data_IF_515152587270
#
_entry.id   IF_515152587270
#
_cell.length_a   1.000
_cell.length_b   1.000
_cell.length_c   1.000
_cell.angle_alpha   90.00
_cell.angle_beta   90.00
_cell.angle_gamma   90.00
#
_symmetry.space_group_name_H-M   'P 1'
#
loop_
_entity.id
_entity.type
_entity.pdbx_description
1 polymer ?
#
# COMPACT_ATOMS: atom_id res chain seq x y z
N UNK A 1 -36.49 28.06 0.42
CA UNK A 1 -36.37 27.21 0.71
C UNK A 1 -34.81 27.04 1.32
N UNK A 2 -34.50 26.59 2.16
CA UNK A 2 -33.17 26.05 3.37
C UNK A 2 -32.07 25.15 3.04
N UNK A 3 -30.96 25.67 2.29
CA UNK A 3 -29.71 24.86 2.10
C UNK A 3 -29.29 24.49 3.49
N UNK A 4 -29.20 23.20 3.61
CA UNK A 4 -28.38 22.84 4.94
C UNK A 4 -26.65 23.72 4.70
N UNK A 5 -26.83 23.67 5.86
CA UNK A 5 -24.97 24.54 6.09
C UNK A 5 -24.30 23.30 5.98
N UNK A 6 -24.01 22.49 5.52
CA UNK A 6 -23.12 21.67 5.33
C UNK A 6 -22.15 22.50 4.90
N UNK A 7 -21.54 22.95 5.97
CA UNK A 7 -20.06 23.35 5.78
C UNK A 7 -19.10 22.92 5.01
N UNK A 8 -18.85 24.06 4.01
CA UNK A 8 -18.06 23.45 2.45
C UNK A 8 -16.81 23.22 2.75
N UNK A 9 -17.01 21.67 3.33
CA UNK A 9 -15.33 21.17 3.58
C UNK A 9 -14.77 20.42 2.32
N UNK A 10 -14.08 20.93 1.80
CA UNK A 10 -13.08 20.89 0.29
C UNK A 10 -13.31 19.07 0.12
N UNK A 11 -13.99 18.69 -0.51
CA UNK A 11 -13.85 17.32 -0.74
C UNK A 11 -12.78 16.70 -0.36
N UNK A 12 -12.42 15.43 -0.39
CA UNK A 12 -11.22 14.63 -0.52
C UNK A 12 -11.80 13.03 -0.16
N UNK A 13 -10.98 11.49 -0.59
CA UNK A 13 -11.26 10.51 -0.68
C UNK A 13 -11.42 10.50 0.61
N UNK A 14 -12.64 9.02 0.98
CA UNK A 14 -12.49 8.48 2.19
C UNK A 14 -11.92 7.08 2.46
N UNK A 15 -11.86 6.97 3.71
CA UNK A 15 -11.22 5.57 3.64
C UNK A 15 -9.63 5.68 3.31
N UNK A 16 -9.22 6.55 3.36
CA UNK A 16 -7.52 6.02 2.75
C UNK A 16 -6.83 5.02 3.86
N UNK A 17 -6.48 4.08 3.34
CA UNK A 17 -5.64 3.13 4.24
C UNK A 17 -4.38 2.67 3.18
N UNK A 18 -3.26 2.63 4.29
CA UNK A 18 -2.25 2.00 3.37
C UNK A 18 -1.60 1.15 4.74
N UNK A 19 -0.88 -0.55 4.06
CA UNK A 19 -0.26 -1.17 4.63
C UNK A 19 0.58 -1.77 4.29
N UNK A 20 2.03 -2.70 4.92
CA UNK A 20 3.15 -3.12 4.37
C UNK A 20 2.54 -4.62 4.08
N UNK A 21 2.53 -4.40 2.65
CA UNK A 21 2.88 -6.16 2.02
C UNK A 21 4.34 -6.94 2.30
N UNK A 22 5.66 -5.99 2.56
CA UNK A 22 6.46 -7.01 3.16
C UNK A 22 7.50 -5.59 3.23
N UNK A 23 8.62 -5.94 3.22
CA UNK A 23 9.59 -4.40 3.69
C UNK A 23 9.98 -3.47 2.60
N UNK A 24 9.19 -4.06 1.59
CA UNK A 24 10.04 -2.81 0.08
C UNK A 24 8.55 -2.23 -0.06
N UNK A 25 7.26 -3.04 -0.32
CA UNK A 25 6.19 -2.44 -0.90
C UNK A 25 4.72 -2.99 -0.33
N UNK A 26 3.95 -1.73 -0.37
CA UNK A 26 2.53 -1.71 0.49
C UNK A 26 1.66 -1.37 -0.33
N UNK A 27 0.53 -1.76 -0.09
CA UNK A 27 -1.01 -1.61 -0.97
C UNK A 27 -2.00 -0.24 0.19
N UNK A 28 -2.01 0.68 -0.99
CA UNK A 28 -3.26 1.85 -0.47
C UNK A 28 -3.99 1.44 -1.06
N UNK A 29 -5.44 1.94 -0.20
CA UNK A 29 -6.57 1.80 -0.81
C UNK A 29 -7.90 3.43 -0.63
N UNK A 30 -8.56 3.75 -0.77
CA UNK A 30 -9.06 4.36 -0.94
C UNK A 30 -10.89 4.61 -1.12
N UNK A 31 -11.92 5.42 -0.57
CA UNK A 31 -13.17 5.40 -1.50
C UNK A 31 -13.30 6.40 -2.16
N UNK A 32 -14.11 6.25 -3.17
CA UNK A 32 -14.34 7.18 -3.71
C UNK A 32 -15.02 8.81 -3.26
N UNK A 33 -14.99 9.94 -3.21
CA UNK A 33 -15.05 11.34 -2.67
C UNK A 33 -16.48 11.51 -2.91
N UNK A 34 -17.47 11.86 -1.96
CA UNK A 34 -18.54 12.20 -1.84
C UNK A 34 -19.61 13.51 -2.47
N UNK A 35 -20.33 14.18 -3.07
CA UNK A 35 -21.29 12.94 -3.53
C UNK A 35 -20.24 12.60 -5.38
N UNK A 36 -20.45 11.39 -5.73
CA UNK A 36 -19.83 10.10 -6.77
C UNK A 36 -19.88 11.17 -8.22
N UNK A 37 -20.72 11.50 -8.72
CA UNK A 37 -20.91 11.95 -10.18
C UNK A 37 -20.44 13.57 -9.85
N UNK A 38 -19.82 14.13 -9.14
CA UNK A 38 -19.28 15.39 -9.21
C UNK A 38 -17.25 14.83 -9.02
N UNK A 39 -16.96 13.42 -9.89
CA UNK A 39 -15.45 13.68 -9.56
C UNK A 39 -15.62 12.49 -10.71
N UNK A 40 -14.72 12.05 -11.52
CA UNK A 40 -13.41 11.37 -12.51
C UNK A 40 -13.50 10.19 -11.83
N UNK A 41 -13.26 8.96 -11.93
CA UNK A 41 -12.29 7.75 -11.80
C UNK A 41 -10.68 8.53 -12.10
N UNK A 42 -10.20 9.25 -11.81
CA UNK A 42 -8.93 9.80 -11.50
C UNK A 42 -8.15 10.49 -10.25
N UNK A 43 -6.79 9.98 -10.00
CA UNK A 43 -6.42 9.86 -8.86
C UNK A 43 -5.20 10.24 -8.54
N UNK A 44 -4.82 11.07 -8.09
CA UNK A 44 -3.48 11.56 -7.99
C UNK A 44 -2.77 10.73 -6.69
N UNK A 45 -1.72 9.42 -6.68
CA UNK A 45 -1.24 9.68 -5.52
C UNK A 45 -0.07 10.01 -5.00
N UNK A 46 0.39 10.66 -4.33
CA UNK A 46 1.80 11.27 -4.11
C UNK A 46 2.36 10.51 -2.55
N UNK A 47 4.09 9.43 -2.85
CA UNK A 47 4.35 9.07 -2.23
C UNK A 47 5.24 9.73 -1.57
N UNK A 48 5.77 10.34 -0.32
CA UNK A 48 6.77 10.87 0.05
C UNK A 48 7.47 9.96 0.78
N UNK A 49 8.96 9.96 0.66
CA UNK A 49 9.99 9.16 0.76
C UNK A 49 11.36 9.98 1.11
N UNK A 50 11.98 10.39 2.22
CA UNK A 50 12.73 11.09 2.78
C UNK A 50 14.04 11.23 1.41
N UNK A 51 13.63 12.09 1.08
CA UNK A 51 15.01 12.64 -0.37
C UNK A 51 14.26 12.66 -2.14
N UNK A 52 12.95 12.01 -1.86
CA UNK A 52 12.31 12.43 -2.81
C UNK A 52 10.43 12.08 -2.80
N UNK A 53 9.79 12.17 -3.97
CA UNK A 53 8.29 11.89 -3.79
C UNK A 53 8.25 10.88 -5.23
N UNK A 54 7.37 10.17 -4.86
CA UNK A 54 6.78 9.63 -6.19
C UNK A 54 5.16 10.12 -6.02
N UNK A 55 5.03 10.58 -7.38
CA UNK A 55 3.48 10.56 -7.75
C UNK A 55 3.02 9.49 -9.15
N UNK A 56 1.55 8.63 -8.95
CA UNK A 56 1.30 8.06 -9.66
C UNK A 56 0.04 8.04 -9.89
N UNK A 57 -0.59 8.54 -11.16
CA UNK A 57 -2.27 8.76 -11.84
C UNK A 57 -2.58 7.28 -11.67
N UNK A 58 -3.58 7.29 -11.12
CA UNK A 58 -4.51 6.11 -11.55
C UNK A 58 -6.27 6.22 -11.17
N UNK A 59 -6.96 5.55 -12.06
CA UNK A 59 -8.17 5.34 -12.11
C UNK A 59 -9.42 4.32 -11.22
N UNK A 60 -7.99 4.00 -10.85
CA UNK A 60 -8.50 2.85 -9.28
C UNK A 60 -8.81 3.04 -7.40
N UNK A 61 -8.94 2.21 -7.21
CA UNK A 61 -9.05 3.22 -5.88
C UNK A 61 -8.21 2.54 -4.97
N UNK A 62 -7.50 1.88 -5.20
CA UNK A 62 -6.47 1.01 -4.71
C UNK A 62 -5.51 0.54 -5.53
N UNK A 63 -3.69 0.89 -5.32
CA UNK A 63 -2.84 0.29 -5.72
C UNK A 63 -1.67 -0.39 -4.94
N UNK A 64 -1.10 -1.09 -5.78
CA UNK A 64 0.29 -1.43 -4.81
C UNK A 64 1.56 -0.88 -5.34
N UNK A 65 2.44 -0.65 -4.87
CA UNK A 65 3.85 0.36 -4.98
C UNK A 65 4.74 -0.22 -3.81
N UNK A 66 5.97 -0.88 -4.91
CA UNK A 66 6.97 -1.55 -4.88
C UNK A 66 8.73 -0.76 -5.07
N UNK A 67 9.51 -1.22 -4.25
CA UNK A 67 10.78 -1.06 -4.34
C UNK A 67 11.05 0.36 -3.79
N UNK A 68 10.78 0.46 -2.85
CA UNK A 68 10.47 1.57 -1.55
C UNK A 68 11.52 1.18 -0.35
N UNK A 69 12.39 2.01 -0.11
CA UNK A 69 12.75 1.99 1.38
C UNK A 69 11.36 2.84 2.17
N UNK A 70 10.54 1.59 2.61
CA UNK A 70 9.68 1.93 3.83
C UNK A 70 10.05 2.54 5.28
N UNK A 71 11.40 2.61 5.46
CA UNK A 71 11.73 3.21 6.94
C UNK A 71 12.34 4.32 6.64
N UNK A 72 12.49 4.87 5.53
CA UNK A 72 12.33 6.00 4.97
C UNK A 72 10.89 7.06 4.82
N UNK A 73 9.81 6.27 5.06
CA UNK A 73 8.54 6.47 4.00
C UNK A 73 7.60 7.63 5.06
N UNK A 74 7.67 9.09 4.72
CA UNK A 74 6.72 9.73 5.62
C UNK A 74 5.31 9.87 5.12
N UNK A 75 4.53 9.94 4.42
CA UNK A 75 3.57 10.03 4.45
C UNK A 75 2.87 9.98 2.69
N UNK A 76 1.67 9.65 2.72
CA UNK A 76 1.20 9.24 1.39
C UNK A 76 -0.52 10.02 1.23
N UNK A 77 -0.26 11.09 0.22
CA UNK A 77 -1.54 11.76 -0.07
C UNK A 77 -1.85 11.56 -1.21
N UNK A 78 -3.09 11.49 -1.21
CA UNK A 78 -4.55 10.95 -2.74
C UNK A 78 -5.36 12.25 -2.79
N UNK A 79 -5.11 12.63 -3.84
CA UNK A 79 -6.24 13.81 -4.26
C UNK A 79 -7.06 13.18 -5.85
N UNK A 80 -8.32 13.37 -5.68
CA UNK A 80 -9.41 13.10 -6.32
C UNK A 80 -9.13 14.58 -7.38
N UNK A 81 -10.06 14.05 -8.72
CA UNK A 81 -10.11 15.14 -9.82
C UNK A 81 -11.35 15.23 -9.91
N UNK A 82 -12.13 16.44 -10.27
CA UNK A 82 -13.13 16.53 -10.37
C UNK A 82 -13.88 16.39 -11.98
N UNK A 83 -15.04 15.85 -11.97
CA UNK A 83 -15.83 15.60 -13.57
C UNK A 83 -14.80 16.82 -14.64
N UNK A 84 -14.96 18.03 -14.37
CA UNK A 84 -14.21 18.86 -15.38
C UNK A 84 -12.70 18.81 -15.19
N UNK A 85 -12.11 17.52 -15.01
CA UNK A 85 -10.78 17.76 -15.01
C UNK A 85 -10.01 18.40 -14.27
N UNK A 86 -10.14 19.11 -13.27
CA UNK A 86 -9.22 19.90 -12.57
C UNK A 86 -8.69 19.00 -10.94
N UNK A 87 -8.30 18.98 -10.55
CA UNK A 87 -7.38 18.63 -8.97
C UNK A 87 -8.66 19.04 -7.88
N UNK A 88 -8.64 18.48 -7.15
CA UNK A 88 -9.57 19.06 -5.76
C UNK A 88 -8.09 19.18 -5.17
N UNK A 89 -8.21 20.29 -4.57
CA UNK A 89 -7.28 21.31 -3.69
C UNK A 89 -7.24 20.46 -2.54
N UNK A 90 -7.70 19.32 -2.13
CA UNK A 90 -7.98 18.49 -0.80
C UNK A 90 -7.04 17.91 -0.87
N UNK A 91 -6.21 17.02 -0.19
CA UNK A 91 -5.88 15.73 -0.12
C UNK A 91 -6.20 15.01 0.87
N UNK A 92 -6.68 13.77 1.15
CA UNK A 92 -6.50 13.36 2.17
C UNK A 92 -4.60 12.07 2.23
N UNK A 93 -4.29 12.66 3.76
CA UNK A 93 -2.92 12.01 4.26
C UNK A 93 -3.34 10.56 4.68
N UNK A 94 -2.39 10.01 4.70
CA UNK A 94 -2.05 8.61 5.43
C UNK A 94 -0.82 8.27 5.60
N UNK A 95 0.04 7.81 6.85
CA UNK A 95 1.15 7.17 7.07
C UNK A 95 1.20 5.35 7.03
N UNK A 96 2.22 4.59 6.84
CA UNK A 96 2.29 3.38 6.66
C UNK A 96 3.03 2.95 8.18
N UNK A 97 2.10 2.31 9.15
CA UNK A 97 2.74 1.67 10.32
C UNK A 97 3.47 0.53 10.23
N UNK A 98 4.28 0.52 10.19
CA UNK A 98 4.99 -0.94 10.06
C UNK A 98 5.12 -1.22 11.59
N UNK A 99 4.58 -3.15 11.71
CA UNK A 99 5.26 -3.74 12.58
C UNK A 99 6.56 -3.03 12.90
N UNK A 100 6.99 -3.24 14.49
CA UNK A 100 7.97 -2.51 14.76
C UNK A 100 8.81 -3.74 15.17
N UNK A 101 9.99 -3.68 14.31
CA UNK A 101 10.91 -4.57 14.32
C UNK A 101 11.03 -4.86 16.07
N UNK A 102 10.81 -5.46 16.77
CA UNK A 102 11.03 -5.83 17.90
C UNK A 102 12.45 -5.73 18.44
N UNK A 103 12.71 -4.77 19.59
CA UNK A 103 14.15 -3.94 19.69
C UNK A 103 14.85 -5.73 20.69
N UNK A 104 15.62 -6.10 19.31
CA UNK A 104 16.93 -7.29 19.32
C UNK A 104 17.99 -6.37 20.62
N UNK A 105 17.73 -6.19 21.50
CA UNK A 105 18.84 -6.53 22.59
C UNK A 105 19.96 -7.42 21.96
N UNK A 106 21.24 -6.87 21.76
CA UNK A 106 22.07 -8.13 21.70
C UNK A 106 22.99 -8.04 22.76
N UNK A 107 22.20 -9.31 23.62
CA UNK A 107 22.63 -9.84 24.37
C UNK A 107 23.86 -11.15 23.89
N UNK A 108 25.13 -10.51 24.06
CA UNK A 108 26.35 -11.04 23.50
C UNK A 108 26.31 -12.49 24.76
N UNK A 109 25.86 -13.74 23.77
CA UNK A 109 26.09 -15.30 24.84
C UNK A 109 27.71 -15.76 24.08
N UNK A 110 27.85 -16.25 24.40
CA UNK A 110 29.22 -17.15 24.17
C UNK A 110 28.66 -18.18 24.01
N UNK A 111 28.74 -18.75 23.00
CA UNK A 111 28.65 -20.18 22.30
C UNK A 111 28.24 -21.25 23.13
N UNK A 112 27.74 -21.94 23.34
CA UNK A 112 27.74 -23.08 23.50
C UNK A 112 27.14 -24.42 22.14
N UNK A 113 27.16 -25.85 22.02
CA UNK A 113 27.65 -26.09 20.69
C UNK A 113 26.17 -26.71 20.16
N UNK A 114 26.37 -27.11 18.98
CA UNK A 114 25.20 -27.90 18.00
C UNK A 114 24.76 -28.86 18.44
N UNK A 115 23.34 -28.60 18.60
CA UNK A 115 22.08 -30.23 18.17
C UNK A 115 21.27 -29.85 17.07
N UNK A 116 21.20 -30.50 16.15
CA UNK A 116 20.55 -30.60 14.08
C UNK A 116 19.00 -30.86 15.48
N UNK A 117 18.14 -30.46 14.68
CA UNK A 117 16.67 -30.43 15.16
C UNK A 117 15.61 -29.24 14.04
N UNK A 118 15.65 -29.03 12.96
CA UNK A 118 15.56 -27.42 12.06
C UNK A 118 15.25 -28.02 10.55
N UNK A 119 15.17 -29.71 10.30
CA UNK A 119 15.43 -29.69 8.89
C UNK A 119 13.91 -30.56 8.85
N UNK A 120 12.94 -30.02 8.62
CA UNK A 120 11.42 -30.15 8.35
C UNK A 120 10.85 -29.29 7.95
N UNK A 121 10.87 -27.82 8.07
CA UNK A 121 9.99 -26.62 7.37
C UNK A 121 10.39 -25.84 6.38
N UNK A 122 11.62 -26.30 5.86
CA UNK A 122 11.52 -25.50 4.41
C UNK A 122 11.06 -26.40 3.01
N UNK A 123 11.01 -27.29 3.33
CA UNK A 123 10.56 -28.45 2.25
C UNK A 123 9.39 -28.49 2.24
N UNK A 124 8.79 -27.86 2.79
CA UNK A 124 6.84 -28.44 2.73
C UNK A 124 7.07 -27.09 1.97
N UNK A 125 7.27 -25.69 2.52
CA UNK A 125 7.12 -24.39 1.65
C UNK A 125 7.47 -24.16 -0.02
N UNK A 126 8.80 -25.03 -0.50
CA UNK A 126 8.85 -24.52 -1.58
C UNK A 126 7.74 -25.86 -2.46
N UNK A 127 7.65 -26.86 -1.60
CA UNK A 127 6.35 -27.28 -2.59
C UNK A 127 5.12 -27.13 -2.81
N UNK A 128 4.57 -26.01 -2.05
CA UNK A 128 2.95 -25.03 -2.10
C UNK A 128 3.61 -24.18 -3.16
N UNK A 129 5.22 -23.30 -3.40
CA UNK A 129 5.01 -22.43 -4.42
C UNK A 129 5.13 -22.92 -5.62
N UNK A 130 6.05 -23.99 -5.86
CA UNK A 130 6.27 -24.42 -7.13
C UNK A 130 4.99 -25.28 -8.10
N UNK A 131 3.87 -25.88 -6.60
CA UNK A 131 2.86 -26.37 -7.86
C UNK A 131 1.67 -25.27 -8.00
N UNK A 132 1.99 -24.00 -7.42
CA UNK A 132 1.33 -23.15 -7.91
C UNK A 132 1.26 -22.68 -9.22
N UNK A 133 2.97 -22.50 -9.63
CA UNK A 133 3.65 -21.89 -10.95
C UNK A 133 3.09 -23.21 -12.11
N UNK A 134 2.85 -24.35 -11.57
CA UNK A 134 2.92 -24.92 -12.68
C UNK A 134 1.14 -24.74 -13.04
N UNK A 135 0.61 -24.53 -12.55
CA UNK A 135 -1.18 -24.08 -12.87
C UNK A 135 -1.39 -22.75 -13.33
N UNK A 136 -0.58 -21.69 -13.39
CA UNK A 136 -0.15 -20.57 -14.59
C UNK A 136 0.37 -20.69 -15.52
N UNK A 137 1.03 -21.79 -15.68
CA UNK A 137 1.88 -21.53 -16.75
C UNK A 137 1.01 -22.36 -18.18
N UNK A 138 0.44 -24.01 -17.49
CA UNK A 138 -0.09 -24.34 -18.11
C UNK A 138 -2.14 -23.77 -18.97
N UNK A 139 -2.56 -22.69 -18.02
CA UNK A 139 -3.46 -21.84 -18.80
C UNK A 139 -3.02 -20.71 -20.03
N UNK A 140 -1.61 -20.60 -20.60
CA UNK A 140 -0.90 -19.53 -21.36
C UNK A 140 -0.85 -20.59 -22.37
N UNK A 141 -1.01 -22.17 -22.80
CA UNK A 141 -0.97 -22.57 -23.72
C UNK A 141 -1.53 -22.99 -24.52
N UNK A 142 -3.06 -22.44 -24.12
CA UNK A 142 -4.39 -22.80 -25.14
C UNK A 142 -4.94 -22.34 -25.59
N UNK A 143 -4.98 -20.60 -25.95
CA UNK A 143 -5.03 -19.98 -26.90
C UNK A 143 -4.42 -19.61 -27.87
#
# INVERSE_FOLDING_TARGET
>A
MKFPIVSAVDPTVGDLKASPLNDTAIRVSWTKPRPEDQFKDEYHVTISIQGYMRTITTNNTSIIVGNMDLSKMNDITVQAVWANGTVVTKSASTSVQMPSTGNLSLVSAHSPPIFDKYDMTLQHCKSYYLKRLTKYVQILYFL
#
